data_IF_651342570202
#
_entry.id   IF_651342570202
#
_cell.length_a   1.000
_cell.length_b   1.000
_cell.length_c   1.000
_cell.angle_alpha   90.00
_cell.angle_beta   90.00
_cell.angle_gamma   90.00
#
_symmetry.space_group_name_H-M   'P 1'
#
loop_
_entity.id
_entity.type
_entity.pdbx_description
1 polymer ?
#
# COMPACT_ATOMS: atom_id res chain seq x y z
N UNK A 1 16.67 -19.33 -20.62
CA UNK A 1 15.52 -19.03 -19.55
C UNK A 1 15.15 -18.21 -20.11
N UNK A 2 13.91 -17.87 -20.36
CA UNK A 2 13.33 -16.47 -20.61
C UNK A 2 12.07 -16.71 -19.60
N UNK A 3 12.17 -16.41 -18.62
CA UNK A 3 11.21 -15.79 -17.66
C UNK A 3 10.22 -14.74 -18.13
N UNK A 4 9.27 -15.15 -18.59
CA UNK A 4 7.63 -14.19 -18.86
C UNK A 4 7.28 -14.06 -17.63
N UNK A 5 7.44 -12.91 -16.32
CA UNK A 5 7.15 -13.23 -15.43
C UNK A 5 5.64 -12.04 -15.86
N UNK A 6 4.33 -12.32 -16.05
CA UNK A 6 3.29 -12.11 -16.30
C UNK A 6 3.11 -10.84 -15.32
N UNK A 7 2.73 -9.93 -15.43
CA UNK A 7 1.92 -8.47 -14.87
C UNK A 7 0.81 -9.40 -14.68
N UNK A 8 0.29 -9.52 -13.19
CA UNK A 8 -0.72 -9.55 -13.06
C UNK A 8 -1.45 -8.26 -12.61
N UNK A 9 -2.77 -8.11 -13.15
CA UNK A 9 -3.53 -7.22 -12.97
C UNK A 9 -4.19 -7.33 -11.53
N UNK A 10 -3.67 -6.30 -10.57
CA UNK A 10 -4.52 -5.72 -9.43
C UNK A 10 -5.91 -5.48 -9.68
N UNK A 11 -6.59 -6.98 -10.10
CA UNK A 11 -7.38 -6.83 -10.22
C UNK A 11 -8.18 -7.80 -8.94
N UNK A 12 -9.15 -6.96 -7.94
CA UNK A 12 -9.65 -7.45 -6.85
C UNK A 12 -9.07 -8.61 -5.98
N UNK A 13 -8.44 -8.56 -4.86
CA UNK A 13 -8.55 -9.28 -3.96
C UNK A 13 -9.41 -8.91 -2.48
N UNK A 14 -10.98 -8.80 -3.44
CA UNK A 14 -11.26 -8.82 -1.84
C UNK A 14 -11.53 -9.92 -1.12
N UNK A 15 -10.94 -9.35 0.39
CA UNK A 15 -10.94 -10.37 1.37
C UNK A 15 -12.17 -10.85 1.56
N UNK A 16 -12.26 -12.51 0.95
CA UNK A 16 -13.15 -13.38 1.61
C UNK A 16 -12.71 -14.12 2.56
N UNK A 17 -12.84 -13.89 3.86
CA UNK A 17 -12.48 -15.10 5.23
C UNK A 17 -13.79 -15.97 5.38
N UNK A 18 -13.10 -16.85 5.02
CA UNK A 18 -13.70 -17.85 4.87
C UNK A 18 -13.92 -18.77 6.02
N UNK A 19 -14.34 -18.30 7.37
CA UNK A 19 -14.30 -18.97 8.76
C UNK A 19 -15.46 -20.22 8.51
N UNK A 20 -14.89 -20.82 8.75
CA UNK A 20 -15.35 -22.36 9.39
C UNK A 20 -15.48 -22.70 10.53
N UNK A 21 -16.41 -22.45 11.05
CA UNK A 21 -16.87 -23.04 13.07
C UNK A 21 -18.15 -22.62 13.19
N UNK A 22 -19.17 -23.78 13.42
CA UNK A 22 -20.41 -23.51 13.89
C UNK A 22 -20.87 -23.59 15.57
N UNK A 23 -22.24 -23.95 15.90
CA UNK A 23 -22.23 -23.85 17.14
C UNK A 23 -22.76 -23.26 18.16
N UNK A 24 -24.01 -22.17 17.79
CA UNK A 24 -24.70 -21.61 18.76
C UNK A 24 -24.33 -21.14 20.83
N UNK A 25 -24.36 -19.85 20.31
CA UNK A 25 -24.77 -19.55 21.71
C UNK A 25 -25.36 -18.04 21.03
N UNK A 26 -27.01 -17.73 21.42
CA UNK A 26 -27.33 -16.71 21.37
C UNK A 26 -27.09 -15.42 22.25
N UNK A 27 -26.46 -14.61 22.45
CA UNK A 27 -26.07 -13.49 23.33
C UNK A 27 -26.38 -11.99 21.64
N UNK A 28 -27.54 -11.15 22.18
CA UNK A 28 -27.61 -10.22 20.93
C UNK A 28 -26.24 -9.37 20.88
N UNK A 29 -25.49 -9.36 19.90
CA UNK A 29 -24.36 -8.78 19.34
C UNK A 29 -25.55 -7.21 18.63
N UNK A 30 -25.13 -6.51 18.67
CA UNK A 30 -25.92 -5.20 18.02
C UNK A 30 -25.17 -5.32 16.81
N UNK A 31 -25.15 -5.83 15.65
CA UNK A 31 -24.92 -4.99 14.21
C UNK A 31 -23.97 -3.57 14.48
N UNK A 32 -22.77 -3.36 14.68
CA UNK A 32 -21.78 -2.56 14.68
C UNK A 32 -21.20 -2.83 13.20
N UNK A 33 -22.23 -2.43 12.25
CA UNK A 33 -22.10 -2.61 10.85
C UNK A 33 -22.02 -0.72 10.54
N UNK A 34 -20.96 0.13 11.44
CA UNK A 34 -20.94 1.47 11.25
C UNK A 34 -19.22 2.02 10.87
N UNK A 35 -19.25 0.90 9.98
CA UNK A 35 -17.93 1.77 8.78
C UNK A 35 -17.63 1.16 7.39
N UNK A 36 -18.84 0.74 7.26
CA UNK A 36 -18.77 0.46 6.06
C UNK A 36 -19.38 0.84 4.85
N UNK A 37 -20.15 2.62 5.38
CA UNK A 37 -21.14 2.98 4.63
C UNK A 37 -20.97 4.89 4.46
N UNK A 38 -19.37 5.23 3.93
CA UNK A 38 -19.13 6.19 3.62
C UNK A 38 -18.21 5.81 2.19
N UNK A 39 -18.54 6.02 0.88
CA UNK A 39 -17.90 5.61 -0.40
C UNK A 39 -16.93 6.80 0.01
N UNK A 40 -15.24 6.20 0.63
CA UNK A 40 -14.32 7.06 0.72
C UNK A 40 -13.66 7.70 -0.35
N UNK A 41 -13.32 8.64 -0.16
CA UNK A 41 -12.90 9.48 -1.18
C UNK A 41 -11.53 9.25 -2.17
N UNK A 42 -10.55 8.57 -1.49
CA UNK A 42 -9.79 8.25 -1.88
C UNK A 42 -10.65 6.71 -2.78
N UNK A 43 -11.38 5.93 -2.41
CA UNK A 43 -11.45 4.90 -3.07
C UNK A 43 -12.04 5.85 -4.29
N UNK A 44 -13.21 6.34 -4.86
CA UNK A 44 -13.98 7.02 -5.92
C UNK A 44 -12.48 7.67 -6.70
N UNK A 45 -11.84 8.76 -6.13
CA UNK A 45 -10.45 9.06 -6.48
C UNK A 45 -9.82 8.39 -7.20
N UNK A 46 -9.23 7.41 -6.68
CA UNK A 46 -8.56 5.98 -6.99
C UNK A 46 -8.83 5.48 -8.57
N UNK A 47 -10.08 5.49 -8.65
CA UNK A 47 -10.90 4.85 -9.64
C UNK A 47 -11.32 5.75 -11.16
N UNK A 48 -11.22 7.06 -10.50
CA UNK A 48 -10.99 8.24 -11.57
C UNK A 48 -9.88 8.17 -12.11
N UNK A 49 -8.81 7.94 -11.88
CA UNK A 49 -7.41 8.10 -11.82
C UNK A 49 -7.28 7.16 -13.05
N UNK A 50 -7.17 5.50 -12.72
CA UNK A 50 -7.57 4.28 -13.48
C UNK A 50 -8.50 4.92 -14.64
N UNK A 51 -9.58 5.15 -14.72
CA UNK A 51 -10.26 5.61 -15.60
C UNK A 51 -9.82 6.52 -16.51
N UNK A 52 -9.01 7.49 -16.03
CA UNK A 52 -8.73 8.50 -16.75
C UNK A 52 -6.86 7.93 -17.75
N UNK A 53 -6.20 7.42 -17.13
CA UNK A 53 -4.63 6.52 -17.03
C UNK A 53 -4.70 5.42 -17.37
N UNK A 54 -5.48 4.68 -17.33
CA UNK A 54 -5.51 3.02 -17.50
C UNK A 54 -5.01 2.13 -16.53
N UNK A 55 -5.24 1.27 -16.63
CA UNK A 55 -4.63 0.24 -15.17
C UNK A 55 -3.14 -0.05 -15.00
N UNK A 56 -2.85 -0.22 -15.88
CA UNK A 56 -1.63 -0.42 -16.45
C UNK A 56 -0.30 1.03 -15.98
N UNK A 57 -1.33 1.98 -15.84
CA UNK A 57 -0.04 3.40 -16.04
C UNK A 57 1.06 3.35 -14.46
N UNK A 58 1.95 3.83 -15.54
CA UNK A 58 3.44 4.13 -14.47
C UNK A 58 3.20 5.51 -13.51
N UNK A 59 3.75 5.08 -12.19
CA UNK A 59 3.62 6.63 -11.38
C UNK A 59 4.58 7.61 -11.84
N UNK A 60 5.65 7.28 -12.60
CA UNK A 60 6.22 8.01 -13.03
C UNK A 60 5.58 8.85 -14.21
N UNK A 61 4.69 8.81 -14.83
CA UNK A 61 3.57 9.41 -16.04
C UNK A 61 2.84 10.32 -15.50
N UNK A 62 2.30 10.04 -14.39
CA UNK A 62 0.88 10.68 -14.23
C UNK A 62 1.57 12.08 -13.13
N UNK A 63 0.28 13.10 -13.18
CA UNK A 63 0.70 14.57 -12.31
C UNK A 63 0.69 13.75 -10.63
N UNK A 64 1.77 14.55 -9.98
CA UNK A 64 2.06 14.25 -8.48
C UNK A 64 1.06 14.12 -7.80
N UNK A 65 -0.11 14.83 -7.73
CA UNK A 65 -1.29 14.17 -6.84
C UNK A 65 -1.92 13.35 -6.71
N UNK A 66 -2.08 12.63 -8.23
CA UNK A 66 -2.49 10.98 -8.73
C UNK A 66 -1.33 10.12 -8.27
N UNK A 67 -0.67 10.15 -8.68
CA UNK A 67 0.65 9.74 -7.98
C UNK A 67 1.08 9.36 -6.68
N UNK A 68 0.57 10.13 -5.86
CA UNK A 68 0.40 10.35 -4.26
C UNK A 68 -1.10 9.16 -4.05
N UNK A 69 -2.18 9.09 -4.25
CA UNK A 69 -2.98 8.36 -4.35
C UNK A 69 -3.10 6.80 -4.84
N UNK A 70 -2.37 6.86 -6.00
CA UNK A 70 -2.27 5.73 -6.88
C UNK A 70 -1.06 4.93 -5.84
N UNK A 71 0.01 5.55 -5.77
CA UNK A 71 1.14 4.54 -4.97
C UNK A 71 0.67 4.17 -3.48
N UNK A 72 0.23 5.58 -2.72
CA UNK A 72 -0.14 5.22 -1.87
C UNK A 72 -1.83 3.80 -1.39
N UNK A 73 -2.23 3.61 -2.40
CA UNK A 73 -3.73 2.96 -2.13
C UNK A 73 -2.80 1.08 -2.89
N UNK A 74 -2.09 1.67 -3.58
CA UNK A 74 -1.49 -0.04 -4.28
C UNK A 74 -0.80 -0.54 -2.65
N UNK A 75 0.38 0.24 -2.68
CA UNK A 75 1.35 -0.18 -1.57
C UNK A 75 0.44 -0.29 -0.06
N UNK A 76 -0.50 0.08 0.12
CA UNK A 76 -1.19 0.36 0.78
C UNK A 76 -2.02 -1.50 1.58
N UNK A 77 -2.39 -1.87 -0.17
CA UNK A 77 -3.45 -2.99 -0.21
C UNK A 77 -2.24 -4.17 0.25
N UNK A 78 -0.73 -3.81 -0.93
CA UNK A 78 0.58 -4.96 -0.63
C UNK A 78 1.08 -5.27 0.76
N UNK A 79 1.31 -3.77 1.34
CA UNK A 79 1.56 -4.05 2.79
C UNK A 79 0.39 -4.62 3.80
N UNK A 80 -0.38 -4.34 3.52
CA UNK A 80 -1.68 -4.87 4.54
C UNK A 80 -1.71 -6.55 4.32
N UNK A 81 -1.35 -7.34 3.16
CA UNK A 81 -1.30 -8.56 2.62
C UNK A 81 -0.29 -9.28 3.08
N UNK A 82 0.82 -8.85 3.27
CA UNK A 82 2.86 -9.54 3.85
C UNK A 82 3.65 -8.58 4.31
N UNK A 83 2.87 -7.26 4.45
CA UNK A 83 4.33 -6.41 4.75
C UNK A 83 4.83 -6.23 3.89
N UNK A 84 6.53 -5.40 4.25
CA UNK A 84 7.54 -5.37 3.21
C UNK A 84 7.97 -6.13 2.70
N UNK A 85 8.48 -7.62 3.01
CA UNK A 85 8.51 -8.86 2.05
C UNK A 85 7.75 -8.95 0.59
N UNK A 86 6.15 -8.77 0.75
CA UNK A 86 5.05 -8.34 -0.57
C UNK A 86 5.65 -7.35 -0.62
N UNK A 87 5.77 -5.98 -0.69
CA UNK A 87 5.94 -4.59 -1.34
C UNK A 87 7.27 -5.07 -2.14
N UNK A 88 8.53 -5.37 -1.51
CA UNK A 88 10.03 -5.94 -2.28
C UNK A 88 9.41 -6.99 -3.26
N UNK A 89 8.79 -7.80 -3.75
CA UNK A 89 8.27 -8.83 -4.51
C UNK A 89 8.33 -8.25 -5.62
N UNK A 90 6.83 -7.04 -5.51
CA UNK A 90 6.75 -6.32 -6.08
C UNK A 90 7.72 -5.40 -7.28
N UNK A 91 7.55 -5.83 -8.83
CA UNK A 91 8.48 -4.98 -10.02
C UNK A 91 7.53 -3.95 -10.28
N UNK A 92 8.04 -2.60 -9.96
CA UNK A 92 7.21 -1.03 -10.20
C UNK A 92 8.77 -0.75 -11.14
N UNK A 93 8.19 -0.84 -12.19
CA UNK A 93 9.04 -0.07 -13.62
C UNK A 93 8.70 1.54 -13.52
N UNK A 94 8.18 2.20 -13.29
CA UNK A 94 7.62 3.78 -12.52
C UNK A 94 8.17 4.18 -11.55
N UNK A 95 8.77 3.01 -10.62
CA UNK A 95 9.09 3.41 -9.02
C UNK A 95 10.17 2.32 -8.78
N UNK A 96 11.31 1.49 -9.13
CA UNK A 96 11.50 0.29 -8.84
C UNK A 96 12.37 0.47 -7.60
N UNK A 97 12.74 1.20 -7.26
CA UNK A 97 13.35 1.85 -6.12
C UNK A 97 12.36 2.79 -5.30
N UNK A 98 11.07 1.93 -4.91
CA UNK A 98 10.04 2.39 -4.11
C UNK A 98 10.25 4.13 -3.35
N UNK A 99 10.77 4.70 -4.13
CA UNK A 99 10.95 6.27 -3.78
C UNK A 99 10.02 7.33 -4.29
N UNK A 100 9.41 6.97 -5.25
CA UNK A 100 7.75 7.58 -5.40
C UNK A 100 6.67 7.12 -4.49
N UNK A 101 6.79 6.22 -4.10
CA UNK A 101 5.70 4.98 -2.93
C UNK A 101 6.41 6.28 -1.48
N UNK A 102 7.24 5.77 -1.67
CA UNK A 102 8.04 6.08 -0.13
C UNK A 102 7.35 7.84 0.12
N UNK A 103 7.54 8.65 -1.02
CA UNK A 103 7.56 9.61 -1.20
C UNK A 103 6.30 10.38 -1.15
N UNK A 104 4.97 9.45 -1.57
CA UNK A 104 3.41 10.01 -1.40
C UNK A 104 2.73 9.52 -0.41
N UNK A 105 3.47 8.37 0.81
CA UNK A 105 3.78 8.76 1.96
C UNK A 105 3.49 10.28 2.57
N UNK A 106 4.70 10.78 2.38
CA UNK A 106 4.95 12.27 2.60
C UNK A 106 4.17 12.83 2.67
N UNK A 107 3.51 13.00 1.33
CA UNK A 107 2.79 13.64 0.23
C UNK A 107 1.92 14.09 1.46
N UNK A 108 0.94 12.53 1.78
CA UNK A 108 -0.41 12.97 2.78
C UNK A 108 0.50 12.96 3.96
N UNK A 109 1.18 13.45 4.40
CA UNK A 109 1.81 13.12 6.11
C UNK A 109 1.36 12.35 6.55
N UNK A 110 1.45 10.95 6.47
CA UNK A 110 1.40 9.53 7.46
C UNK A 110 2.35 9.92 7.78
N UNK A 111 3.28 10.09 8.85
CA UNK A 111 4.50 10.20 9.00
C UNK A 111 5.12 9.01 10.09
N UNK A 112 4.09 8.18 10.69
CA UNK A 112 4.01 7.12 11.32
C UNK A 112 4.22 5.72 10.14
N UNK A 113 3.87 6.17 8.72
CA UNK A 113 4.23 4.89 7.79
C UNK A 113 5.49 5.50 7.24
N UNK A 114 5.81 6.73 6.76
CA UNK A 114 7.41 6.95 6.37
C UNK A 114 8.20 6.47 7.61
N UNK A 115 8.07 5.87 9.02
CA UNK A 115 9.35 5.90 10.10
C UNK A 115 9.29 4.65 9.66
N UNK A 116 8.17 3.83 9.21
CA UNK A 116 8.05 2.32 9.16
C UNK A 116 9.10 2.33 7.82
N UNK A 117 8.54 3.22 6.48
CA UNK A 117 9.90 2.78 5.32
C UNK A 117 11.53 3.19 5.63
N UNK A 118 11.10 4.15 6.10
CA UNK A 118 12.76 4.99 6.71
C UNK A 118 13.52 3.33 7.50
N UNK A 119 12.89 3.13 8.28
CA UNK A 119 13.51 1.42 9.09
C UNK A 119 13.78 0.38 8.18
N UNK A 120 12.95 0.18 7.34
CA UNK A 120 12.87 -0.85 6.21
C UNK A 120 14.44 -0.42 5.15
N UNK A 121 14.15 0.85 4.93
CA UNK A 121 15.29 1.10 3.55
C UNK A 121 16.39 1.52 3.99
N UNK A 122 16.40 1.68 5.74
CA UNK A 122 18.28 1.60 6.09
C UNK A 122 19.09 0.36 6.08
N UNK A 123 18.34 -0.97 5.61
CA UNK A 123 18.69 -1.91 5.13
C UNK A 123 19.56 -2.31 3.19
N UNK A 124 19.25 -1.16 3.06
CA UNK A 124 19.63 -1.44 1.26
C UNK A 124 21.42 -0.29 1.46
N UNK A 125 21.60 -0.57 0.69
CA UNK A 125 22.61 0.15 -0.05
C UNK A 125 22.24 1.85 0.04
N UNK A 126 22.58 3.16 0.35
CA UNK A 126 22.51 4.73 -0.01
C UNK A 126 20.88 4.06 1.02
N UNK A 127 20.61 3.48 1.41
CA UNK A 127 18.92 3.68 2.01
C UNK A 127 17.88 3.56 0.75
N UNK A 128 18.28 2.74 -0.01
CA UNK A 128 17.55 2.69 -1.42
C UNK A 128 17.74 1.06 -1.81
N UNK A 129 16.29 0.34 -1.93
CA UNK A 129 15.96 -0.87 -2.66
C UNK A 129 16.42 -0.87 -3.89
N UNK A 130 17.44 -1.90 -4.12
CA UNK A 130 18.03 -2.03 -5.75
C UNK A 130 17.14 -2.44 -6.13
N UNK A 131 16.94 -2.31 -7.93
CA UNK A 131 15.49 -2.01 -8.97
C UNK A 131 15.62 -3.80 -8.88
N UNK A 132 16.68 -4.62 -9.54
CA UNK A 132 16.61 -6.00 -9.22
C UNK A 132 16.24 -6.67 -8.27
N UNK A 133 15.40 -7.42 -8.64
CA UNK A 133 14.41 -8.14 -7.56
C UNK A 133 14.91 -8.80 -6.40
N UNK A 134 15.50 -9.83 -7.60
CA UNK A 134 16.33 -11.07 -6.48
C UNK A 134 17.08 -10.60 -5.49
N UNK A 135 18.60 -9.45 -5.89
CA UNK A 135 18.85 -8.63 -4.67
C UNK A 135 18.48 -7.76 -3.41
N UNK A 136 17.07 -7.14 -4.15
CA UNK A 136 16.45 -6.61 -2.93
C UNK A 136 16.03 -7.91 -2.19
N UNK A 137 15.45 -8.61 -2.89
CA UNK A 137 15.19 -10.28 -1.57
C UNK A 137 15.70 -10.58 -0.60
N UNK A 138 16.64 -10.84 -1.21
CA UNK A 138 18.21 -11.32 -0.09
C UNK A 138 18.94 -10.16 0.52
N UNK A 139 18.60 -9.22 0.01
CA UNK A 139 18.89 -8.29 1.51
C UNK A 139 18.18 -8.39 2.16
N UNK A 140 16.80 -7.99 1.94
CA UNK A 140 15.42 -8.12 2.97
C UNK A 140 15.95 -9.20 4.21
N UNK A 141 15.52 -9.80 3.30
CA UNK A 141 15.51 -11.85 3.48
C UNK A 141 16.47 -12.27 4.65
N UNK A 142 17.76 -11.72 4.61
CA UNK A 142 18.93 -11.68 5.18
C UNK A 142 19.17 -11.00 6.47
N UNK A 143 17.96 -10.34 6.95
CA UNK A 143 18.12 -8.99 7.85
C UNK A 143 16.65 -9.61 8.59
N UNK A 144 15.56 -9.77 8.11
CA UNK A 144 13.82 -10.14 8.46
C UNK A 144 13.73 -11.59 8.13
N UNK A 145 13.29 -11.99 9.26
CA UNK A 145 12.18 -13.20 9.02
C UNK A 145 10.07 -12.78 9.42
N UNK A 146 9.64 -13.04 8.82
CA UNK A 146 8.82 -12.33 8.61
C UNK A 146 7.58 -12.76 9.83
N UNK A 147 7.99 -13.88 10.47
CA UNK A 147 7.62 -14.54 11.57
C UNK A 147 7.95 -13.66 12.82
N UNK A 148 9.28 -13.30 12.59
CA UNK A 148 10.03 -12.68 13.61
C UNK A 148 9.71 -11.08 13.63
N UNK A 149 9.51 -10.77 12.42
CA UNK A 149 9.03 -9.69 12.14
C UNK A 149 7.40 -9.45 13.14
N UNK A 150 7.02 -9.65 13.07
CA UNK A 150 5.82 -9.79 13.68
C UNK A 150 5.44 -9.61 15.17
N UNK A 151 6.16 -10.04 15.60
CA UNK A 151 6.94 -10.70 17.38
C UNK A 151 7.53 -8.99 17.45
N UNK A 152 8.62 -8.35 16.88
CA UNK A 152 9.24 -7.36 17.16
C UNK A 152 8.57 -6.04 16.94
N UNK A 153 8.29 -5.48 18.24
CA UNK A 153 7.57 -4.19 17.97
C UNK A 153 7.96 -3.11 17.42
N UNK A 154 9.21 -2.76 17.06
CA UNK A 154 10.60 -2.14 16.42
C UNK A 154 10.55 -2.62 14.68
N UNK A 155 10.31 -3.82 14.47
CA UNK A 155 9.73 -3.93 12.93
C UNK A 155 9.44 -3.00 12.12
N UNK A 156 9.96 -3.17 10.70
CA UNK A 156 9.09 -2.25 9.69
C UNK A 156 7.52 -2.50 10.06
N UNK A 157 7.31 -3.66 9.90
CA UNK A 157 6.38 -4.70 9.28
C UNK A 157 5.45 -4.02 10.48
N UNK A 158 5.27 -4.38 11.94
CA UNK A 158 4.46 -3.99 12.95
C UNK A 158 4.62 -2.43 12.94
N UNK A 159 5.71 -1.31 12.78
CA UNK A 159 5.81 -0.56 12.75
C UNK A 159 4.16 0.23 11.77
N UNK A 160 4.44 -0.22 10.55
CA UNK A 160 3.64 -0.03 9.58
C UNK A 160 1.92 -0.07 9.67
N UNK A 161 2.03 -1.67 10.10
CA UNK A 161 0.88 -2.20 11.01
C UNK A 161 0.11 -1.04 11.96
N UNK A 162 0.72 -0.77 13.17
CA UNK A 162 0.26 0.02 13.81
C UNK A 162 0.10 1.52 13.44
N UNK A 163 0.34 2.01 11.63
CA UNK A 163 0.25 3.24 11.41
C UNK A 163 -0.97 2.85 10.60
N UNK A 164 -1.65 1.97 9.73
CA UNK A 164 -2.44 1.45 8.78
C UNK A 164 -3.59 1.91 8.90
N UNK A 165 -4.60 1.88 9.92
CA UNK A 165 -5.67 2.86 10.10
C UNK A 165 -5.80 4.28 9.99
N UNK A 166 -4.69 5.05 10.09
CA UNK A 166 -4.36 6.20 9.96
C UNK A 166 -3.94 6.79 8.57
N UNK A 167 -3.65 6.08 7.94
CA UNK A 167 -2.94 5.93 6.18
C UNK A 167 -4.22 6.53 5.58
N UNK A 168 -5.40 5.83 5.31
CA UNK A 168 -6.28 6.04 4.29
C UNK A 168 -7.01 7.46 4.63
N UNK A 169 -7.53 7.78 6.08
CA UNK A 169 -7.83 8.61 6.48
C UNK A 169 -6.74 10.04 6.23
N UNK A 170 -5.64 9.97 6.70
CA UNK A 170 -4.57 10.77 5.80
C UNK A 170 -4.28 11.14 4.35
N UNK A 171 -5.13 10.63 3.57
CA UNK A 171 -5.33 10.24 2.08
C UNK A 171 -6.32 11.00 1.50
N UNK A 172 -7.55 10.76 2.34
CA UNK A 172 -8.71 11.27 2.52
C UNK A 172 -8.85 12.82 2.80
N UNK A 173 -7.91 13.37 3.97
CA UNK A 173 -7.55 14.26 3.74
C UNK A 173 -6.67 15.48 3.05
N UNK A 174 -5.57 14.60 2.40
CA UNK A 174 -4.86 15.14 1.42
C UNK A 174 -5.52 15.43 -0.15
N UNK A 175 -6.80 14.43 -0.22
CA UNK A 175 -7.81 15.09 -1.64
C UNK A 175 -8.75 16.03 -0.98
N UNK A 176 -9.02 16.08 0.27
CA UNK A 176 -10.01 17.59 0.40
C UNK A 176 -9.33 18.59 0.11
N UNK A 177 -7.90 18.59 0.75
CA UNK A 177 -7.09 19.78 0.58
C UNK A 177 -6.71 20.55 -0.81
N UNK A 178 -6.81 19.43 -1.87
CA UNK A 178 -6.14 19.28 -3.07
C UNK A 178 -7.21 18.86 -4.08
N UNK A 179 -8.17 20.03 -4.23
CA UNK A 179 -9.86 19.54 -5.18
C UNK A 179 -9.51 19.99 -6.41
N UNK A 180 -8.76 21.08 -6.98
CA UNK A 180 -8.18 21.05 -8.25
C UNK A 180 -7.31 20.36 -8.77
N UNK A 181 -6.66 19.47 -8.09
CA UNK A 181 -5.60 18.80 -8.58
C UNK A 181 -6.64 17.10 -9.25
N UNK A 182 -7.95 17.36 -8.97
CA UNK A 182 -8.45 16.08 -9.41
C UNK A 182 -10.20 15.88 -9.73
N UNK A 183 -10.28 17.78 -10.26
CA UNK A 183 -11.04 18.17 -10.42
C UNK A 183 -11.26 17.82 -12.27
N UNK A 184 -10.06 17.79 -13.07
CA UNK A 184 -10.42 17.21 -14.53
C UNK A 184 -10.27 15.53 -14.61
N UNK A 185 -10.27 14.92 -13.28
CA UNK A 185 -10.50 13.26 -13.73
C UNK A 185 -12.12 13.45 -14.44
N UNK A 186 -12.36 12.18 -15.15
CA UNK A 186 -14.13 11.70 -15.21
C UNK A 186 -14.59 11.43 -14.28
N UNK A 187 -16.09 11.71 -14.42
CA UNK A 187 -16.89 10.70 -13.40
C UNK A 187 -17.14 9.79 -13.51
#
# INVERSE_FOLDING_TARGET
MLYHVRYLPIACMLFTFAGCGGGDDQTALTPDETTMGKNDLWDATYDRILKQHGDDVQLNQIPKPQQAVLAVVNSHGILGNGGFQYLFEGDFPGDPGFVLTRQAYATIGANDAIAAFDKAFTLFPNSTPPADIDERLRIWQSNYDLRDSLADDSSPDSMYFSAMDGVLSRLNEYIRENPDAFADLPN
#
